data_IF_026756115030
#
_entry.id   IF_026756115030
#
_cell.length_a   1.000
_cell.length_b   1.000
_cell.length_c   1.000
_cell.angle_alpha   90.00
_cell.angle_beta   90.00
_cell.angle_gamma   90.00
#
_symmetry.space_group_name_H-M   'P 1'
#
loop_
_entity.id
_entity.type
_entity.pdbx_description
1 polymer ?
#
# COMPACT_ATOMS: atom_id res chain seq x y z
N UNK A 1 -3.62 15.92 7.16
CA UNK A 1 -2.63 14.91 6.73
C UNK A 1 -2.91 13.46 6.60
N UNK A 2 -3.19 12.81 5.39
CA UNK A 2 -2.62 12.17 5.04
C UNK A 2 -1.81 11.68 4.97
N UNK A 3 -1.23 10.62 6.22
CA UNK A 3 -0.35 9.88 6.21
C UNK A 3 -0.08 8.78 5.48
N UNK A 4 1.21 8.51 4.62
CA UNK A 4 2.06 7.06 4.10
C UNK A 4 1.12 5.76 4.83
N UNK A 5 0.91 5.97 5.55
CA UNK A 5 -0.10 4.63 6.49
C UNK A 5 -1.04 4.65 5.70
N UNK A 6 -2.01 5.63 5.88
CA UNK A 6 -3.51 5.92 5.29
C UNK A 6 -3.63 4.89 3.98
N UNK A 7 -3.14 5.90 3.06
CA UNK A 7 -2.67 5.22 1.54
C UNK A 7 -2.39 3.66 1.58
N UNK A 8 -1.52 3.43 2.36
CA UNK A 8 -0.90 1.89 2.72
C UNK A 8 -2.35 1.12 2.77
N UNK A 9 -3.67 1.67 3.75
CA UNK A 9 -4.57 0.66 3.99
C UNK A 9 -5.81 0.63 3.20
N UNK A 10 -5.68 2.17 2.06
CA UNK A 10 -6.61 1.79 0.93
C UNK A 10 -6.07 1.00 -0.18
N UNK A 11 -4.59 0.86 -0.66
CA UNK A 11 -4.37 -0.28 -1.25
C UNK A 11 -4.62 -1.72 -0.56
N UNK A 12 -4.18 -1.75 0.85
CA UNK A 12 -4.68 -3.20 0.87
C UNK A 12 -6.10 -3.39 1.24
N UNK A 13 -6.75 -2.32 0.95
CA UNK A 13 -8.17 -2.51 1.04
C UNK A 13 -8.84 -2.83 -0.52
N UNK A 14 -8.55 -2.17 -1.28
CA UNK A 14 -8.56 -1.95 -2.70
C UNK A 14 -7.65 -3.32 -3.39
N UNK A 15 -6.47 -4.07 -3.54
CA UNK A 15 -5.79 -5.26 -3.45
C UNK A 15 -6.37 -6.23 -3.14
N UNK A 16 -6.40 -6.37 -1.30
CA UNK A 16 -6.54 -7.18 -0.64
C UNK A 16 -5.47 -7.25 0.14
N UNK A 17 -4.96 -7.31 1.48
CA UNK A 17 -4.26 -7.23 2.48
C UNK A 17 -3.74 -8.77 2.53
N UNK A 18 -4.49 -10.00 1.67
CA UNK A 18 -4.06 -11.10 1.27
C UNK A 18 -3.30 -10.88 0.44
N UNK A 19 -3.64 -10.91 -0.57
CA UNK A 19 -2.71 -10.98 -2.26
C UNK A 19 -1.45 -10.19 -1.58
N UNK A 20 -1.55 -8.80 -1.07
CA UNK A 20 -0.31 -7.89 -0.55
C UNK A 20 0.58 -8.65 0.26
N UNK A 21 -0.19 -9.57 1.15
CA UNK A 21 0.90 -10.17 2.16
C UNK A 21 1.66 -11.55 1.12
N UNK A 22 0.83 -11.78 0.30
CA UNK A 22 1.69 -13.13 -0.59
C UNK A 22 2.39 -12.32 -1.82
N UNK A 23 2.37 -11.86 -2.09
CA UNK A 23 3.18 -11.33 -3.18
C UNK A 23 4.12 -10.36 -2.38
N UNK A 24 4.49 -9.58 -1.02
CA UNK A 24 5.62 -9.18 -0.45
C UNK A 24 5.87 -9.63 0.85
N UNK A 25 5.44 -10.67 1.25
CA UNK A 25 5.85 -11.89 2.18
C UNK A 25 5.27 -11.43 3.36
N UNK A 26 4.30 -10.46 3.41
CA UNK A 26 3.95 -9.88 4.73
C UNK A 26 2.86 -11.08 5.32
N UNK A 27 2.91 -11.08 6.57
CA UNK A 27 1.89 -11.70 6.88
C UNK A 27 0.38 -11.22 7.35
N UNK A 28 -0.31 -12.39 6.69
CA UNK A 28 -2.04 -11.90 6.30
C UNK A 28 -2.70 -10.54 7.81
N UNK A 29 -2.34 -11.26 8.57
CA UNK A 29 -2.42 -10.38 9.99
C UNK A 29 -1.67 -9.21 10.24
N UNK A 30 -0.80 -9.31 9.92
CA UNK A 30 -0.13 -7.99 9.70
C UNK A 30 -1.00 -7.24 8.77
N UNK A 31 -0.88 -7.21 7.77
CA UNK A 31 -1.67 -6.66 6.56
C UNK A 31 -3.09 -6.13 7.25
N UNK A 32 -3.62 -6.98 7.67
CA UNK A 32 -4.81 -6.76 8.51
C UNK A 32 -4.95 -5.85 9.65
N UNK A 33 -3.59 -5.74 10.36
CA UNK A 33 -3.32 -4.78 11.68
C UNK A 33 -3.24 -3.25 10.92
N UNK A 34 -2.55 -3.36 9.56
CA UNK A 34 -2.37 -2.19 9.17
C UNK A 34 -3.91 -1.85 8.61
N UNK A 35 -4.61 -2.26 8.06
CA UNK A 35 -5.95 -2.32 7.32
C UNK A 35 -6.37 -1.71 8.76
N UNK A 36 -6.83 -2.93 9.68
CA UNK A 36 -8.04 -1.98 10.61
C UNK A 36 -7.35 -1.28 12.00
N UNK A 37 -6.17 -1.22 12.33
CA UNK A 37 -5.49 -0.38 13.43
C UNK A 37 -5.26 0.73 12.67
N UNK A 38 -5.40 2.15 13.53
CA UNK A 38 -4.95 3.27 13.36
C UNK A 38 -3.95 3.23 13.70
N UNK A 39 -3.39 3.11 14.59
CA UNK A 39 -2.03 2.97 15.16
C UNK A 39 -1.00 1.91 14.71
N UNK A 40 -1.02 1.15 13.48
CA UNK A 40 -0.47 0.22 13.12
C UNK A 40 0.88 1.08 12.39
N UNK A 41 2.03 1.35 12.68
CA UNK A 41 3.27 1.82 12.36
C UNK A 41 3.67 1.05 11.74
N UNK A 42 2.99 1.34 10.08
CA UNK A 42 3.90 0.82 8.74
C UNK A 42 5.48 0.97 8.48
N UNK A 43 6.58 0.11 8.47
CA UNK A 43 7.92 -0.21 8.65
C UNK A 43 7.90 0.49 7.43
N UNK A 44 9.08 1.43 7.13
CA UNK A 44 9.27 1.64 5.88
C UNK A 44 9.39 0.44 4.81
N UNK A 45 10.34 -0.49 5.38
CA UNK A 45 10.59 -1.79 4.75
C UNK A 45 9.51 -2.43 4.46
N UNK A 46 8.25 -2.34 5.27
CA UNK A 46 6.81 -3.11 4.72
C UNK A 46 6.56 -2.62 3.03
N UNK A 47 6.88 -0.88 3.12
CA UNK A 47 6.09 -0.14 2.05
C UNK A 47 7.14 0.03 0.94
N UNK A 48 8.49 -0.59 0.92
CA UNK A 48 9.64 -0.67 0.28
C UNK A 48 9.41 -2.04 -0.25
N UNK A 49 8.88 -2.96 0.24
CA UNK A 49 8.72 -4.35 -0.37
C UNK A 49 7.00 -4.26 -1.18
N UNK A 50 6.47 -3.18 -0.70
CA UNK A 50 5.11 -2.83 -1.49
C UNK A 50 5.13 -2.42 -3.07
N UNK A 51 6.30 -1.40 -2.83
CA UNK A 51 6.49 -0.54 -4.01
C UNK A 51 7.30 -1.23 -5.22
N UNK A 52 8.53 -2.04 -4.70
CA UNK A 52 9.23 -3.41 -5.59
C UNK A 52 7.96 -4.23 -5.77
N UNK A 53 7.52 -4.80 -5.04
CA UNK A 53 6.37 -5.87 -6.14
C UNK A 53 5.42 -4.88 -6.66
N UNK A 54 4.84 -3.81 -6.41
CA UNK A 54 4.13 -3.11 -7.23
C UNK A 54 4.47 -1.82 -7.54
N UNK A 55 5.08 -1.15 -8.40
CA UNK A 55 6.11 -0.89 -8.80
C UNK A 55 4.74 0.58 -9.48
N UNK A 56 3.69 0.22 -10.15
CA UNK A 56 2.57 0.95 -10.57
C UNK A 56 1.95 1.86 -9.30
N UNK A 57 1.78 1.46 -8.78
CA UNK A 57 1.35 2.37 -7.04
C UNK A 57 2.13 2.62 -6.46
N UNK A 58 3.75 2.38 -6.56
CA UNK A 58 5.04 3.04 -5.84
C UNK A 58 4.91 4.73 -5.69
N UNK A 59 4.49 5.34 -6.45
CA UNK A 59 4.60 6.68 -6.68
C UNK A 59 3.37 7.81 -5.27
N UNK A 60 2.16 6.52 -6.18
CA UNK A 60 1.04 6.76 -5.01
C UNK A 60 1.26 6.24 -3.39
N UNK A 61 2.30 5.17 -3.17
CA UNK A 61 2.53 4.82 -1.41
C UNK A 61 3.34 5.80 -1.09
N UNK A 62 4.48 6.34 -2.28
CA UNK A 62 4.94 7.22 -1.67
C UNK A 62 5.08 8.83 -1.19
N UNK A 63 4.43 9.31 -2.50
CA UNK A 63 3.86 10.31 -2.49
C UNK A 63 2.64 10.84 -2.25
N UNK A 64 1.35 10.19 -2.98
CA UNK A 64 -0.06 9.92 -2.85
C UNK A 64 -0.49 10.46 -4.24
N UNK A 65 0.82 10.84 -5.27
CA UNK A 65 0.46 11.01 -6.81
C UNK A 65 0.00 10.23 -7.47
N UNK A 66 -0.43 10.12 -8.33
CA UNK A 66 -0.31 9.22 -9.73
C UNK A 66 -0.21 9.91 -10.28
N UNK A 67 1.06 9.28 -11.78
CA UNK A 67 1.23 9.83 -13.02
C UNK A 67 0.84 8.92 -13.72
N UNK A 68 -0.31 8.68 -14.38
CA UNK A 68 -0.93 8.13 -15.61
C UNK A 68 -0.40 8.17 -16.86
N UNK A 69 0.56 9.10 -17.10
CA UNK A 69 1.05 9.18 -18.48
C UNK A 69 2.42 8.38 -18.28
N UNK A 70 3.06 7.75 -16.88
CA UNK A 70 3.65 6.79 -16.76
C UNK A 70 3.60 5.35 -16.13
N UNK A 71 2.15 5.30 -16.46
CA UNK A 71 1.55 4.24 -16.21
C UNK A 71 1.27 3.73 -14.39
N UNK A 72 1.31 4.90 -13.39
CA UNK A 72 0.81 4.86 -12.45
C UNK A 72 -0.28 4.96 -12.25
N UNK A 73 -0.66 4.12 -11.55
CA UNK A 73 -2.09 4.29 -11.07
C UNK A 73 -2.56 4.57 -9.42
N UNK A 74 -3.83 4.60 -9.13
CA UNK A 74 -4.72 4.97 -7.64
C UNK A 74 -5.27 3.80 -7.39
N UNK A 75 -5.15 2.84 -6.32
CA UNK A 75 -6.26 2.40 -6.14
C UNK A 75 -7.74 2.87 -5.61
N UNK A 76 -7.69 4.00 -5.54
CA UNK A 76 -8.50 5.25 -5.45
C UNK A 76 -9.69 5.22 -6.63
N UNK A 77 -9.22 4.80 -8.18
CA UNK A 77 -9.87 5.67 -9.13
C UNK A 77 -10.65 4.06 -8.93
N UNK A 78 -12.10 3.76 -8.79
CA UNK A 78 -13.59 2.88 -8.60
C UNK A 78 -14.50 3.94 -8.21
#
# INVERSE_FOLDING_TARGET
>A
MESTQDRVRLFLSKIGHREVGEATGIKEERCKTIRYDKRANLRTSELDLMAERYPEYSLWLRTGRIDPANGEISPDSE
#
